data_IF_804772111691
#
_entry.id   IF_804772111691
#
_cell.length_a   1.000
_cell.length_b   1.000
_cell.length_c   1.000
_cell.angle_alpha   90.00
_cell.angle_beta   90.00
_cell.angle_gamma   90.00
#
_symmetry.space_group_name_H-M   'P 1'
#
loop_
_entity.id
_entity.type
_entity.pdbx_description
1 polymer ?
#
# COMPACT_ATOMS: atom_id res chain seq x y z
N UNK A 1 -20.86 -11.58 5.50
CA UNK A 1 -19.78 -11.10 4.66
C UNK A 1 -20.03 -9.87 3.52
N UNK A 2 -21.27 -9.26 3.97
CA UNK A 2 -21.43 -8.05 3.49
C UNK A 2 -20.38 -6.71 3.60
N UNK A 3 -20.24 -6.33 4.84
CA UNK A 3 -19.28 -5.55 5.11
C UNK A 3 -17.67 -5.80 4.68
N UNK A 4 -17.28 -6.94 4.74
CA UNK A 4 -16.00 -7.22 4.49
C UNK A 4 -16.28 -6.98 2.53
N UNK A 5 -17.25 -7.45 1.93
CA UNK A 5 -17.18 -7.03 0.53
C UNK A 5 -16.86 -5.66 0.71
N UNK A 6 -17.80 -4.98 0.85
CA UNK A 6 -17.54 -3.40 1.12
C UNK A 6 -16.26 -2.70 1.11
N UNK A 7 -15.66 -3.44 2.46
CA UNK A 7 -14.28 -2.98 2.78
C UNK A 7 -13.01 -3.16 1.55
N UNK A 8 -13.42 -4.62 1.09
CA UNK A 8 -12.46 -5.29 -0.12
C UNK A 8 -12.71 -5.04 -1.64
N UNK A 9 -13.78 -4.84 -1.64
CA UNK A 9 -13.79 -4.21 -3.32
C UNK A 9 -14.83 -2.40 -3.31
N UNK A 10 -14.24 -2.15 -4.66
CA UNK A 10 -14.75 -0.75 -5.72
C UNK A 10 -14.89 -1.11 -6.98
N UNK A 11 -16.25 -0.95 -7.09
CA UNK A 11 -16.99 -0.91 -8.57
C UNK A 11 -17.56 -2.24 -8.74
N UNK A 12 -17.56 -3.41 -7.78
CA UNK A 12 -17.85 -4.50 -7.35
C UNK A 12 -16.61 -5.30 -7.76
N UNK A 13 -15.04 -4.79 -8.01
CA UNK A 13 -13.71 -5.72 -8.25
C UNK A 13 -13.23 -5.70 -6.94
N UNK A 14 -12.19 -6.81 -6.92
CA UNK A 14 -11.53 -6.66 -5.64
C UNK A 14 -10.20 -5.61 -5.82
N UNK A 15 -10.13 -4.61 -4.57
CA UNK A 15 -9.30 -3.20 -4.77
C UNK A 15 -8.38 -3.79 -3.74
N UNK A 16 -7.31 -3.82 -4.53
CA UNK A 16 -6.00 -4.04 -4.15
C UNK A 16 -5.27 -2.94 -3.03
N UNK A 17 -5.65 -1.58 -3.65
CA UNK A 17 -5.50 -0.31 -2.27
C UNK A 17 -6.56 -0.85 -0.80
N UNK A 18 -7.70 -1.36 -1.11
CA UNK A 18 -8.27 -1.13 0.05
C UNK A 18 -8.16 -2.54 0.94
N UNK A 19 -7.34 -3.90 0.13
CA UNK A 19 -7.08 -4.81 0.91
C UNK A 19 -5.37 -4.43 1.61
N UNK A 20 -5.06 -3.64 1.24
CA UNK A 20 -3.50 -3.51 1.44
C UNK A 20 -4.03 -2.40 3.05
N UNK A 21 -4.61 -1.59 2.59
CA UNK A 21 -5.10 -0.67 3.86
C UNK A 21 -6.02 -1.13 5.04
N UNK A 22 -6.55 -2.03 4.70
CA UNK A 22 -6.84 -3.16 5.70
C UNK A 22 -6.15 -4.16 6.62
N UNK A 23 -4.54 -4.49 5.60
CA UNK A 23 -3.64 -5.38 6.13
C UNK A 23 -2.40 -4.24 6.76
N UNK A 24 -2.69 -3.13 6.45
CA UNK A 24 -1.84 -2.05 7.27
C UNK A 24 -2.65 -1.47 8.47
N UNK A 25 -4.11 -1.41 8.26
CA UNK A 25 -4.69 -1.37 9.74
C UNK A 25 -4.55 -2.24 10.55
N UNK A 26 -4.38 -3.60 10.62
CA UNK A 26 -4.20 -4.61 11.36
C UNK A 26 -2.49 -4.68 11.83
N UNK A 27 -1.52 -4.81 10.92
CA UNK A 27 -0.34 -4.75 11.35
C UNK A 27 -0.37 -3.21 12.54
N UNK A 28 -0.81 -2.07 12.15
CA UNK A 28 -0.79 -1.09 13.17
C UNK A 28 -1.36 -1.90 14.42
N UNK A 29 -2.58 -1.86 14.82
CA UNK A 29 -3.37 -2.00 15.66
C UNK A 29 -2.14 -3.61 16.65
N UNK A 30 -2.16 -4.60 15.76
CA UNK A 30 -0.91 -5.45 16.46
C UNK A 30 0.29 -5.48 16.96
N UNK A 31 0.94 -4.18 16.50
CA UNK A 31 2.47 -3.78 16.79
C UNK A 31 2.08 -2.71 17.95
N UNK A 32 0.92 -1.83 17.76
CA UNK A 32 0.60 -1.07 18.69
C UNK A 32 0.38 -1.77 20.36
N UNK A 33 -0.74 -2.52 19.83
CA UNK A 33 -0.72 -3.73 21.57
C UNK A 33 0.51 -4.12 21.89
N UNK A 34 1.38 -4.75 21.09
CA UNK A 34 2.64 -5.42 21.63
C UNK A 34 3.27 -4.38 22.00
N UNK A 35 3.98 -3.20 21.48
CA UNK A 35 4.69 -2.26 22.17
C UNK A 35 3.69 -2.36 23.65
N UNK A 36 3.00 -1.95 23.98
CA UNK A 36 1.80 -1.28 24.61
C UNK A 36 2.34 -2.59 26.14
N UNK A 37 1.65 -3.80 25.67
CA UNK A 37 1.87 -4.76 26.41
C UNK A 37 3.42 -5.34 27.06
N UNK A 38 4.32 -4.97 26.06
CA UNK A 38 6.04 -5.41 26.71
C UNK A 38 6.55 -4.18 27.31
N UNK A 39 5.75 -3.03 27.50
CA UNK A 39 6.22 -1.54 27.73
C UNK A 39 7.34 -1.17 26.91
N UNK A 40 7.71 -1.45 25.60
CA UNK A 40 8.30 -1.60 24.92
C UNK A 40 8.33 0.15 24.33
N UNK A 41 9.62 0.88 24.30
CA UNK A 41 9.59 1.74 23.35
C UNK A 41 10.20 1.63 22.18
N UNK A 42 9.68 1.98 20.98
CA UNK A 42 10.13 1.78 19.55
C UNK A 42 10.61 3.02 18.83
N UNK A 43 11.94 3.50 18.29
CA UNK A 43 12.35 4.39 17.85
C UNK A 43 11.51 4.54 16.24
N UNK A 44 11.10 4.13 15.87
CA UNK A 44 10.26 3.79 15.14
C UNK A 44 8.97 3.95 14.43
N UNK A 45 8.34 4.07 15.96
CA UNK A 45 7.00 3.68 15.68
C UNK A 45 6.47 4.47 14.87
N UNK A 46 6.81 6.05 15.17
CA UNK A 46 6.69 7.10 14.57
C UNK A 46 6.27 7.01 13.23
N UNK A 47 7.14 6.77 12.49
CA UNK A 47 7.51 6.57 11.24
C UNK A 47 6.72 5.01 10.65
N UNK A 48 6.59 4.03 11.27
CA UNK A 48 5.73 2.92 10.95
C UNK A 48 4.00 3.43 11.33
N UNK A 49 3.38 4.05 12.54
CA UNK A 49 2.51 4.26 12.26
C UNK A 49 1.71 5.80 11.28
N UNK A 50 2.83 6.07 11.29
CA UNK A 50 2.23 7.62 9.83
C UNK A 50 2.21 6.69 8.67
N UNK A 51 2.56 4.96 8.34
CA UNK A 51 2.55 4.68 7.15
C UNK A 51 1.46 3.53 7.18
N UNK A 52 1.44 2.72 8.17
CA UNK A 52 0.50 2.21 8.19
C UNK A 52 -1.02 2.44 8.83
N UNK A 53 -1.40 3.51 9.95
CA UNK A 53 -2.13 4.36 10.46
C UNK A 53 -2.45 5.42 9.70
N UNK A 54 -1.58 6.75 9.31
CA UNK A 54 -2.24 7.66 8.07
C UNK A 54 -2.54 7.28 7.13
N UNK A 55 -3.55 7.93 6.56
CA UNK A 55 -3.62 7.02 5.25
C UNK A 55 -2.33 7.94 3.87
N UNK A 56 -1.37 8.60 4.16
CA UNK A 56 -0.47 9.32 3.22
C UNK A 56 0.30 8.23 2.49
N UNK A 57 0.95 7.53 3.48
CA UNK A 57 2.09 6.34 3.11
C UNK A 57 1.45 5.23 2.59
N UNK A 58 0.18 4.22 2.98
CA UNK A 58 -0.04 3.67 2.38
C UNK A 58 -0.28 3.52 1.24
N UNK A 59 -1.59 4.68 1.27
CA UNK A 59 -2.47 4.89 -0.55
C UNK A 59 -1.51 5.21 -1.14
N UNK A 60 -0.12 5.89 -1.14
CA UNK A 60 0.94 6.48 -1.95
C UNK A 60 1.69 5.21 -2.30
N UNK A 61 2.06 4.26 -1.72
CA UNK A 61 2.80 2.94 -2.11
C UNK A 61 1.91 1.88 -2.87
N UNK A 62 0.48 1.87 -2.44
CA UNK A 62 -0.51 1.44 -3.09
C UNK A 62 -0.98 2.04 -4.49
N UNK A 63 -0.72 2.97 -4.86
CA UNK A 63 -1.14 3.81 -5.69
C UNK A 63 0.21 4.00 -6.86
N UNK A 64 1.49 3.71 -6.37
CA UNK A 64 2.63 2.84 -7.23
C UNK A 64 2.43 1.35 -7.49
N UNK A 65 2.21 1.27 -6.78
CA UNK A 65 2.14 -0.69 -6.85
C UNK A 65 1.04 -0.61 -7.97
N UNK A 66 -0.53 -0.10 -7.90
CA UNK A 66 -1.54 -0.01 -8.99
C UNK A 66 -0.61 0.29 -10.21
N UNK A 67 -0.07 1.80 -10.10
CA UNK A 67 0.23 2.16 -11.58
C UNK A 67 1.88 0.95 -11.80
N UNK A 68 2.43 0.40 -11.48
CA UNK A 68 3.50 -0.48 -11.84
C UNK A 68 2.96 -1.98 -12.19
N UNK A 69 1.80 -2.19 -11.40
CA UNK A 69 0.67 -3.72 -12.33
C UNK A 69 0.01 -3.72 -13.52
N UNK A 70 -0.18 -2.27 -13.70
CA UNK A 70 -1.38 -2.18 -14.56
C UNK A 70 -1.11 -0.41 -15.81
N UNK A 71 -0.47 0.56 -15.22
CA UNK A 71 0.33 1.41 -15.95
C UNK A 71 1.70 1.16 -16.24
N UNK A 72 2.00 -0.14 -16.33
CA UNK A 72 3.50 -0.20 -16.91
C UNK A 72 3.44 -1.36 -18.00
N UNK A 73 3.15 -0.60 -18.99
CA UNK A 73 3.39 -1.14 -20.35
C UNK A 73 4.42 -2.29 -20.40
N UNK A 74 4.05 -3.30 -20.77
CA UNK A 74 5.09 -4.19 -21.74
C UNK A 74 5.32 -3.59 -23.18
N UNK A 75 6.43 -2.47 -23.14
CA UNK A 75 6.53 -2.26 -24.33
C UNK A 75 7.89 -0.79 -24.01
N UNK A 76 9.08 -1.24 -23.92
CA UNK A 76 9.82 0.29 -23.50
C UNK A 76 11.22 -0.03 -23.32
N UNK A 77 11.90 -1.09 -24.38
CA UNK A 77 13.30 -0.90 -24.38
C UNK A 77 13.56 -1.25 -26.01
N UNK A 78 13.36 -0.19 -26.16
CA UNK A 78 13.14 0.56 -28.15
C UNK A 78 14.04 1.87 -28.65
N UNK A 79 15.12 2.21 -27.66
CA UNK A 79 15.80 3.03 -28.23
C UNK A 79 16.68 2.75 -29.37
N UNK A 80 15.67 3.16 -30.82
CA UNK A 80 16.50 3.42 -31.89
C UNK A 80 16.75 4.58 -32.28
N UNK A 81 17.80 4.73 -31.59
CA UNK A 81 18.60 6.46 -32.09
C UNK A 81 18.65 6.10 -33.58
N UNK A 82 17.81 6.75 -34.27
CA UNK A 82 18.18 6.64 -35.90
C UNK A 82 18.80 8.45 -35.95
N UNK A 83 20.46 8.50 -35.99
CA UNK A 83 21.06 9.33 -36.05
C UNK A 83 20.80 9.51 -37.76
N UNK A 84 20.16 10.78 -37.66
CA UNK A 84 19.72 11.31 -39.17
C UNK A 84 21.09 11.72 -39.49
N UNK A 85 22.26 11.48 -41.20
CA UNK A 85 22.62 11.94 -41.74
C UNK A 85 22.59 13.69 -41.68
#
# INVERSE_FOLDING_TARGET
MKYIKMLMYENNELSLTRALAIVGWIAFLAVSVYLVMEHQYWQNYDTFASITGGGGGAIQVANKLINSKYNSRPGGYGEEHKDNG
#
